data_IF_636358257657
#
_entry.id   IF_636358257657
#
_cell.length_a   1.000
_cell.length_b   1.000
_cell.length_c   1.000
_cell.angle_alpha   90.00
_cell.angle_beta   90.00
_cell.angle_gamma   90.00
#
_symmetry.space_group_name_H-M   'P 1'
#
loop_
_entity.id
_entity.type
_entity.pdbx_description
1 polymer ?
#
# COMPACT_ATOMS: atom_id res chain seq x y z
N UNK A 1 3.89 23.25 20.42
CA UNK A 1 4.27 22.15 19.67
C UNK A 1 4.72 22.85 18.39
N UNK A 2 5.01 22.85 17.63
CA UNK A 2 5.10 23.46 16.18
C UNK A 2 4.31 22.64 15.28
N UNK A 3 3.13 23.12 14.52
CA UNK A 3 2.60 22.48 13.05
C UNK A 3 3.21 21.25 12.79
N UNK A 4 4.41 21.33 12.21
CA UNK A 4 5.43 20.32 11.96
C UNK A 4 5.33 19.27 12.69
N UNK A 5 5.72 19.04 13.95
CA UNK A 5 5.48 18.37 14.98
C UNK A 5 4.18 17.44 15.27
N UNK A 6 3.39 17.60 14.28
CA UNK A 6 2.06 16.41 14.41
C UNK A 6 2.21 16.34 12.70
N UNK A 7 1.89 17.11 11.57
CA UNK A 7 1.98 16.29 10.83
C UNK A 7 2.96 15.86 10.34
N UNK A 8 4.36 15.65 10.75
CA UNK A 8 5.27 14.44 10.12
C UNK A 8 5.02 13.11 11.28
N UNK A 9 5.00 12.88 12.50
CA UNK A 9 4.10 11.90 12.81
C UNK A 9 3.19 10.96 11.83
N UNK A 10 2.20 12.00 11.58
CA UNK A 10 0.57 11.29 10.76
C UNK A 10 1.13 10.76 9.72
N UNK A 11 2.29 11.61 8.88
CA UNK A 11 2.63 11.26 7.58
C UNK A 11 3.23 9.46 7.73
N UNK A 12 4.04 9.50 8.36
CA UNK A 12 5.04 8.44 8.69
C UNK A 12 4.19 7.09 9.53
N UNK A 13 3.18 8.09 9.91
CA UNK A 13 2.16 6.33 10.29
C UNK A 13 1.42 5.92 9.48
N UNK A 14 0.75 6.85 8.43
CA UNK A 14 0.27 6.71 7.26
C UNK A 14 0.89 5.38 6.67
N UNK A 15 2.05 5.74 6.36
CA UNK A 15 3.41 5.17 5.47
C UNK A 15 3.27 4.18 5.84
N UNK A 16 3.51 3.95 7.19
CA UNK A 16 3.67 2.48 8.36
C UNK A 16 2.57 1.53 8.07
N UNK A 17 1.35 2.15 8.02
CA UNK A 17 0.05 1.19 7.66
C UNK A 17 0.05 0.59 6.55
N UNK A 18 0.20 1.29 5.28
CA UNK A 18 0.15 0.88 3.79
C UNK A 18 1.44 -0.47 3.87
N UNK A 19 2.91 0.23 4.04
CA UNK A 19 4.16 -0.51 3.38
C UNK A 19 4.01 -1.61 4.58
N UNK A 20 3.70 -1.62 5.89
CA UNK A 20 3.60 -2.18 7.21
C UNK A 20 2.93 -3.29 6.86
N UNK A 21 1.45 -3.26 6.39
CA UNK A 21 0.35 -3.76 6.11
C UNK A 21 0.69 -4.81 5.20
N UNK A 22 1.15 -4.73 4.03
CA UNK A 22 1.63 -5.39 2.58
C UNK A 22 2.40 -6.26 3.22
N UNK A 23 3.91 -5.52 4.09
CA UNK A 23 5.02 -6.82 4.51
C UNK A 23 4.18 -7.72 5.67
N UNK A 24 3.37 -7.06 6.04
CA UNK A 24 2.89 -8.38 6.89
C UNK A 24 1.83 -9.30 6.10
N UNK A 25 0.93 -8.50 4.78
CA UNK A 25 0.17 -9.43 4.81
C UNK A 25 1.20 -11.01 3.44
N UNK A 26 1.83 -9.89 3.31
CA UNK A 26 2.87 -11.14 2.36
C UNK A 26 3.81 -12.14 3.26
N UNK A 27 4.45 -11.31 4.03
CA UNK A 27 6.03 -12.42 4.60
C UNK A 27 5.05 -13.14 5.55
N UNK A 28 3.74 -13.17 6.59
CA UNK A 28 3.02 -13.25 8.24
C UNK A 28 1.73 -13.87 7.00
N UNK A 29 1.23 -13.36 7.04
CA UNK A 29 -0.21 -13.94 6.56
C UNK A 29 -0.40 -14.95 5.88
N UNK A 30 0.54 -15.05 4.31
CA UNK A 30 0.19 -15.77 3.69
C UNK A 30 0.63 -17.20 3.72
N UNK A 31 1.93 -17.33 4.38
CA UNK A 31 2.80 -18.78 4.65
C UNK A 31 1.48 -19.17 5.89
N UNK A 32 0.84 -18.39 6.98
CA UNK A 32 -0.02 -18.96 8.01
C UNK A 32 -1.48 -19.28 7.25
N UNK A 33 -1.69 -18.70 6.62
CA UNK A 33 -3.25 -18.99 5.73
C UNK A 33 -2.33 -20.32 4.79
N UNK A 34 -1.36 -20.59 4.04
CA UNK A 34 -1.47 -21.86 3.44
C UNK A 34 -1.40 -22.67 4.33
N UNK A 35 -0.66 -22.75 5.69
CA UNK A 35 -0.62 -23.85 6.64
C UNK A 35 -1.57 -24.52 7.68
N UNK A 36 -2.38 -23.35 7.64
CA UNK A 36 -3.57 -23.49 8.70
C UNK A 36 -5.47 -23.65 7.77
N UNK A 37 -5.21 -23.33 6.92
CA UNK A 37 -6.49 -23.06 5.99
C UNK A 37 -6.54 -24.34 4.54
N UNK A 38 -7.05 -24.46 4.34
CA UNK A 38 -7.80 -25.34 3.02
C UNK A 38 -7.66 -24.28 2.11
N UNK A 39 -7.91 -24.53 0.28
CA UNK A 39 -8.08 -24.27 -0.30
C UNK A 39 -9.13 -22.75 -0.45
N UNK A 40 -10.01 -23.50 -0.16
CA UNK A 40 -11.58 -22.20 0.11
C UNK A 40 -11.85 -21.41 0.83
N UNK A 41 -11.18 -22.19 2.44
CA UNK A 41 -11.18 -21.20 3.64
C UNK A 41 -9.87 -20.16 3.34
N UNK A 42 -8.89 -20.66 2.54
CA UNK A 42 -7.97 -19.57 2.16
C UNK A 42 -8.22 -18.38 1.58
N UNK A 43 -9.01 -18.46 0.26
CA UNK A 43 -9.47 -17.05 -0.46
C UNK A 43 -10.96 -16.70 -0.15
N UNK A 44 -11.38 -17.16 0.81
CA UNK A 44 -12.61 -16.42 1.73
C UNK A 44 -12.02 -15.22 2.68
N UNK A 45 -11.06 -16.19 3.07
CA UNK A 45 -9.81 -15.22 4.11
C UNK A 45 -9.41 -13.85 3.44
N UNK A 46 -9.20 -14.32 2.02
CA UNK A 46 -8.05 -13.02 1.59
C UNK A 46 -8.87 -12.11 1.32
N UNK A 47 -10.35 -12.51 0.66
CA UNK A 47 -11.41 -11.43 0.21
C UNK A 47 -11.69 -10.67 1.32
N UNK A 48 -11.50 -11.34 2.78
CA UNK A 48 -11.99 -10.29 4.01
C UNK A 48 -11.34 -9.34 4.45
N UNK A 49 -9.63 -10.37 4.47
CA UNK A 49 -8.59 -9.24 4.81
C UNK A 49 -8.38 -8.24 3.50
N UNK A 50 -8.81 -8.61 2.23
CA UNK A 50 -8.50 -7.01 1.14
C UNK A 50 -9.50 -5.44 1.55
N UNK A 51 -10.51 -6.73 1.61
CA UNK A 51 -11.68 -5.54 2.35
C UNK A 51 -11.23 -4.66 3.34
N UNK A 52 -10.51 -5.67 4.64
CA UNK A 52 -10.70 -4.52 5.26
C UNK A 52 -9.44 -3.56 5.33
N UNK A 53 -8.23 -4.55 4.81
CA UNK A 53 -7.40 -3.32 4.83
C UNK A 53 -6.96 -2.28 3.64
N UNK A 54 -7.99 -2.31 3.01
CA UNK A 54 -8.21 -1.71 1.82
C UNK A 54 -9.17 -0.40 2.09
N UNK A 55 -9.48 -0.69 3.18
CA UNK A 55 -10.04 0.71 3.79
C UNK A 55 -9.34 2.07 4.43
N UNK A 56 -7.96 0.97 5.21
CA UNK A 56 -7.07 1.38 5.82
C UNK A 56 -5.79 2.53 4.67
N UNK A 57 -6.01 1.46 3.68
CA UNK A 57 -5.11 2.06 2.24
C UNK A 57 -5.45 3.18 1.80
N UNK A 58 -7.02 3.27 2.13
CA UNK A 58 -7.30 4.91 1.02
C UNK A 58 -7.51 6.18 2.41
N UNK A 59 -7.88 5.62 3.39
CA UNK A 59 -6.77 6.68 4.42
C UNK A 59 -5.62 7.14 4.60
N UNK A 60 -4.46 6.36 4.06
CA UNK A 60 -3.30 6.31 3.87
C UNK A 60 -2.98 6.95 2.27
N UNK A 61 -3.32 6.63 1.12
CA UNK A 61 -3.31 7.43 0.22
C UNK A 61 -4.02 8.83 0.05
N UNK A 62 -4.77 9.11 1.23
CA UNK A 62 -5.51 10.97 1.32
C UNK A 62 -4.45 11.78 1.99
N UNK A 63 -4.41 11.11 3.49
CA UNK A 63 -3.50 11.27 4.24
C UNK A 63 -1.78 11.50 3.83
N UNK A 64 -1.64 10.72 3.27
CA UNK A 64 -0.23 10.65 2.27
C UNK A 64 0.17 12.20 1.33
N UNK A 65 -0.42 12.75 0.45
CA UNK A 65 -0.30 14.26 0.11
C UNK A 65 -0.36 14.69 0.78
N UNK A 66 -1.93 14.68 1.70
CA UNK A 66 -2.48 15.96 2.47
C UNK A 66 -1.07 16.76 3.46
N UNK A 67 -0.28 15.56 4.26
CA UNK A 67 0.53 15.83 5.17
C UNK A 67 2.09 16.24 4.21
N UNK A 68 1.94 15.42 2.96
CA UNK A 68 3.28 15.94 2.49
C UNK A 68 3.60 17.00 1.50
N UNK A 69 2.33 17.10 1.02
CA UNK A 69 2.14 18.77 0.93
C UNK A 69 2.48 19.75 1.83
N UNK A 70 1.25 19.61 3.01
CA UNK A 70 1.34 20.40 4.15
C UNK A 70 2.48 20.63 4.72
N UNK A 71 3.56 19.91 4.76
CA UNK A 71 5.16 19.95 5.24
C UNK A 71 5.78 20.69 4.19
N UNK A 72 5.53 20.50 3.03
CA UNK A 72 6.72 21.93 2.26
C UNK A 72 6.13 23.20 2.00
N UNK A 73 4.60 23.16 2.17
CA UNK A 73 3.98 24.35 2.33
C UNK A 73 4.61 25.31 3.47
N UNK A 74 4.51 24.33 4.77
CA UNK A 74 4.89 24.79 6.21
C UNK A 74 6.45 24.95 6.10
N UNK A 75 7.17 24.71 5.09
CA UNK A 75 8.77 25.02 5.26
C UNK A 75 8.32 26.02 4.13
N UNK A 76 7.62 26.46 3.03
CA UNK A 76 7.73 28.06 2.38
C UNK A 76 8.53 27.55 1.09
N UNK A 77 8.29 25.97 0.81
CA UNK A 77 9.21 24.82 -0.23
C UNK A 77 7.96 24.86 -1.17
N UNK A 78 8.46 25.08 -2.76
CA UNK A 78 7.50 25.28 -3.63
C UNK A 78 8.27 23.41 -4.09
N UNK A 79 7.36 22.84 -4.89
CA UNK A 79 7.30 21.37 -5.07
C UNK A 79 8.25 21.30 -6.50
N UNK A 80 9.19 22.42 -7.37
CA UNK A 80 10.38 22.87 -8.13
C UNK A 80 11.29 22.80 -6.96
N UNK A 81 11.15 23.24 -5.80
CA UNK A 81 12.42 23.92 -5.08
C UNK A 81 12.77 22.67 -4.08
N UNK A 82 11.65 21.69 -3.93
CA UNK A 82 11.79 20.48 -3.12
C UNK A 82 12.85 19.74 -3.40
N UNK A 83 13.61 19.37 -2.09
CA UNK A 83 14.47 18.38 -2.41
C UNK A 83 14.30 17.07 -3.64
N UNK A 84 15.39 16.68 -4.42
CA UNK A 84 14.96 15.84 -5.62
C UNK A 84 14.73 14.39 -4.82
N UNK A 85 14.92 13.80 -3.48
CA UNK A 85 14.93 12.59 -3.21
C UNK A 85 13.05 12.96 -3.18
N UNK A 86 13.15 13.86 -2.44
CA UNK A 86 11.45 14.19 -2.51
C UNK A 86 10.58 14.09 -3.23
N UNK A 87 10.73 14.41 -4.86
CA UNK A 87 10.06 14.77 -5.81
C UNK A 87 10.10 12.81 -6.71
N UNK A 88 10.96 12.24 -6.04
CA UNK A 88 11.07 10.83 -6.38
C UNK A 88 9.57 9.97 -5.21
N UNK A 89 10.16 10.68 -4.19
CA UNK A 89 9.34 9.92 -3.54
C UNK A 89 7.62 10.23 -3.62
N UNK A 90 6.98 11.58 -4.02
CA UNK A 90 6.24 11.80 -4.95
C UNK A 90 5.54 11.17 -5.80
N UNK A 91 6.79 10.66 -6.97
CA UNK A 91 6.83 9.92 -8.48
C UNK A 91 6.33 8.15 -7.76
N UNK A 92 6.97 7.87 -6.62
CA UNK A 92 7.17 6.58 -6.25
C UNK A 92 5.89 6.06 -5.72
N UNK A 93 5.33 7.28 -5.20
CA UNK A 93 4.07 7.43 -4.64
C UNK A 93 2.79 7.08 -5.32
N UNK A 94 3.11 7.86 -6.40
CA UNK A 94 2.47 7.75 -7.65
C UNK A 94 1.92 6.57 -8.35
N UNK A 95 3.31 5.54 -8.41
CA UNK A 95 3.45 4.17 -8.85
C UNK A 95 2.06 3.92 -7.65
N UNK A 96 2.54 3.74 -6.35
CA UNK A 96 2.35 3.01 -5.31
C UNK A 96 0.60 2.47 -5.48
N UNK A 97 0.19 4.05 -5.93
CA UNK A 97 -1.70 4.59 -5.79
C UNK A 97 -1.87 3.88 -7.21
N UNK A 98 -1.21 3.94 -8.40
CA UNK A 98 -1.68 3.62 -9.59
C UNK A 98 -1.77 1.65 -9.42
N UNK A 99 -1.03 0.94 -9.00
CA UNK A 99 -1.08 -0.24 -8.74
C UNK A 99 -2.07 -0.67 -7.57
N UNK A 100 -2.10 0.04 -6.41
CA UNK A 100 -3.48 -0.53 -5.43
C UNK A 100 -4.96 -0.07 -5.99
N UNK A 101 -4.96 0.87 -7.16
CA UNK A 101 -6.23 1.00 -7.79
C UNK A 101 -7.13 0.07 -8.75
N UNK A 102 -5.60 -0.28 -9.32
CA UNK A 102 -5.65 -1.50 -10.18
C UNK A 102 -6.43 -2.69 -9.43
N UNK A 103 -5.61 -3.32 -8.31
CA UNK A 103 -5.96 -4.14 -7.31
C UNK A 103 -7.33 -4.29 -6.85
N UNK A 104 -7.70 -2.87 -6.61
CA UNK A 104 -8.71 -2.39 -6.06
C UNK A 104 -10.10 -2.63 -6.89
N UNK A 105 -9.95 -1.69 -7.97
CA UNK A 105 -10.94 -1.39 -8.96
C UNK A 105 -11.17 -2.52 -9.98
N UNK A 106 -10.15 -3.38 -10.21
CA UNK A 106 -10.11 -4.44 -11.51
C UNK A 106 -10.39 -6.23 -10.73
N UNK A 107 -9.44 -6.16 -9.54
CA UNK A 107 -8.74 -7.79 -9.27
C UNK A 107 -9.82 -8.17 -8.16
N UNK A 108 -9.73 -6.80 -7.19
CA UNK A 108 -10.94 -7.71 -5.96
C UNK A 108 -12.07 -8.10 -6.49
N UNK A 109 -13.02 -7.16 -6.98
CA UNK A 109 -14.21 -7.70 -7.36
C UNK A 109 -14.68 -8.84 -8.04
N UNK A 110 -13.19 -9.07 -9.62
CA UNK A 110 -13.24 -10.21 -9.95
C UNK A 110 -12.96 -11.76 -8.88
N UNK A 111 -12.19 -11.92 -7.92
CA UNK A 111 -11.81 -12.63 -6.91
C UNK A 111 -12.78 -12.91 -6.19
N UNK A 112 -13.72 -11.77 -5.93
CA UNK A 112 -15.15 -11.87 -4.86
C UNK A 112 -15.93 -12.72 -5.78
N UNK A 113 -16.13 -11.91 -6.59
CA UNK A 113 -17.21 -12.76 -7.78
C UNK A 113 -16.51 -14.76 -8.27
N UNK A 114 -15.56 -14.96 -8.12
CA UNK A 114 -14.99 -16.06 -8.39
C UNK A 114 -15.32 -17.32 -6.66
N UNK A 115 -15.19 -16.69 -5.58
CA UNK A 115 -15.47 -16.69 -4.22
C UNK A 115 -16.94 -17.25 -4.33
N UNK A 116 -17.48 -16.14 -4.80
CA UNK A 116 -19.42 -16.47 -4.11
C UNK A 116 -19.60 -17.28 -5.15
N UNK A 117 -19.61 -17.48 -6.70
CA UNK A 117 -19.52 -18.55 -7.44
C UNK A 117 -18.80 -20.08 -6.89
N UNK A 118 -18.27 -19.86 -6.02
CA UNK A 118 -17.42 -21.18 -6.17
C UNK A 118 -16.32 -21.93 -6.69
N UNK A 119 -15.83 -21.15 -7.78
CA UNK A 119 -15.03 -21.62 -8.63
C UNK A 119 -13.88 -20.75 -8.15
N UNK A 120 -13.29 -22.38 -7.39
CA UNK A 120 -11.76 -22.10 -6.80
C UNK A 120 -10.56 -22.22 -7.32
N UNK A 121 -10.67 -22.89 -8.69
CA UNK A 121 -9.83 -22.63 -9.80
C UNK A 121 -9.44 -21.03 -10.72
N UNK A 122 -10.57 -20.36 -10.42
CA UNK A 122 -10.65 -19.11 -11.02
C UNK A 122 -9.87 -17.76 -9.69
N UNK A 123 -10.60 -18.03 -8.83
CA UNK A 123 -10.52 -17.37 -7.44
C UNK A 123 -8.78 -17.76 -7.12
N UNK A 124 -8.04 -18.69 -7.42
CA UNK A 124 -6.84 -18.96 -6.93
C UNK A 124 -6.02 -17.96 -8.01
N UNK A 125 -6.39 -18.04 -9.32
CA UNK A 125 -5.95 -17.69 -10.13
C UNK A 125 -5.68 -15.98 -10.42
N UNK A 126 -6.84 -15.32 -9.50
CA UNK A 126 -7.19 -14.26 -9.64
C UNK A 126 -6.07 -13.42 -8.71
N UNK A 127 -6.25 -14.40 -7.40
CA UNK A 127 -5.40 -14.59 -5.80
C UNK A 127 -3.71 -13.80 -6.58
N UNK A 128 -3.59 -15.05 -7.21
CA UNK A 128 -1.87 -15.33 -7.84
C UNK A 128 -1.89 -14.00 -8.40
N UNK A 129 -2.12 -13.38 -9.44
CA UNK A 129 -2.27 -11.92 -9.81
C UNK A 129 -2.10 -11.10 -8.99
N UNK A 130 -3.31 -10.33 -7.93
CA UNK A 130 -3.03 -10.19 -7.27
C UNK A 130 -1.88 -9.59 -6.28
N UNK A 131 -1.13 -11.33 -6.08
CA UNK A 131 -0.44 -11.25 -5.51
C UNK A 131 0.49 -10.53 -6.12
N UNK A 132 0.96 -10.69 -7.20
CA UNK A 132 2.04 -10.44 -7.97
C UNK A 132 1.87 -8.65 -8.20
N UNK A 133 0.94 -8.43 -8.00
CA UNK A 133 0.95 -6.98 -8.22
C UNK A 133 1.38 -6.24 -6.60
N UNK A 134 0.55 -6.64 -5.60
CA UNK A 134 1.52 -6.69 -4.23
C UNK A 134 2.58 -6.45 -3.72
N UNK A 135 3.24 -7.79 -4.62
CA UNK A 135 4.27 -7.81 -3.89
C UNK A 135 5.22 -6.83 -5.28
N UNK A 136 4.87 -6.20 -5.93
CA UNK A 136 6.17 -5.19 -6.73
C UNK A 136 5.47 -3.76 -5.92
N UNK A 137 4.36 -3.42 -5.45
CA UNK A 137 3.92 -2.82 -4.43
C UNK A 137 4.41 -2.29 -3.16
N UNK A 138 5.03 -3.88 -2.56
CA UNK A 138 5.72 -3.62 -1.06
C UNK A 138 7.06 -3.24 -1.94
N UNK A 139 7.99 -3.83 -3.08
CA UNK A 139 9.34 -3.47 -3.25
C UNK A 139 9.23 -2.30 -3.42
N UNK A 140 8.44 -1.13 -4.06
CA UNK A 140 8.52 0.01 -4.14
C UNK A 140 8.08 0.53 -3.11
N UNK A 141 7.36 0.64 -2.10
CA UNK A 141 7.10 1.00 -0.83
C UNK A 141 8.56 0.58 0.04
N UNK A 142 8.85 -0.10 0.16
CA UNK A 142 10.24 -0.50 0.93
C UNK A 142 11.58 0.77 0.62
N UNK A 143 11.61 0.71 -0.82
CA UNK A 143 11.94 1.47 -1.78
C UNK A 143 12.41 2.88 -1.28
N UNK A 144 10.60 3.24 -1.29
CA UNK A 144 10.26 4.62 -1.16
C UNK A 144 10.62 4.76 0.19
N UNK A 145 10.35 3.85 0.97
CA UNK A 145 10.38 4.06 2.71
C UNK A 145 12.65 4.66 3.17
N UNK A 146 13.10 3.55 2.18
CA UNK A 146 14.94 3.82 2.16
C UNK A 146 15.34 5.09 1.66
N UNK A 147 14.63 5.07 1.00
CA UNK A 147 14.88 6.52 0.24
C UNK A 147 14.30 7.60 1.42
N UNK A 148 13.44 7.88 1.85
CA UNK A 148 12.76 8.55 2.49
C UNK A 148 14.02 8.87 3.92
N UNK A 149 14.49 7.38 4.64
CA UNK A 149 14.94 7.36 5.52
C UNK A 149 16.46 7.85 5.51
N UNK A 150 17.39 7.49 3.77
CA UNK A 150 18.34 8.18 3.50
C UNK A 150 19.02 9.38 3.39
N UNK A 151 17.79 10.24 2.54
CA UNK A 151 17.84 11.31 2.74
C UNK A 151 18.90 11.80 1.50
N UNK A 152 19.14 11.28 0.56
CA UNK A 152 20.16 11.20 -0.56
C UNK A 152 20.46 12.57 -0.99
N UNK A 153 21.64 12.95 -1.29
CA UNK A 153 21.97 14.65 -1.46
C UNK A 153 22.19 14.84 -3.19
N UNK A 154 21.78 14.06 -4.06
CA UNK A 154 22.03 13.81 -5.36
C UNK A 154 20.70 14.11 -6.57
#
# INVERSE_FOLDING_TARGET
MTPFSLVYPLHVLAALVWVGGMFFAWMVLRPAAVKALDGPGRLSLWVEVFQGFFRWVWGAVILLPVTGVGMLHLQHIGFETAPKYVQVMMGLYVVMTALFIRVQGLMLPELRTAVEAKDWPAGAAVLGRIRRVVGINLLVGVLLVAIAAARPSF
#
